data_IF_017908291430
#
_entry.id   IF_017908291430
#
_cell.length_a   1.000
_cell.length_b   1.000
_cell.length_c   1.000
_cell.angle_alpha   90.00
_cell.angle_beta   90.00
_cell.angle_gamma   90.00
#
_symmetry.space_group_name_H-M   'P 1'
#
loop_
_entity.id
_entity.type
_entity.pdbx_description
1 polymer ?
#
# COMPACT_ATOMS: atom_id res chain seq x y z
N UNK A 1 -38.52 18.73 4.90
CA UNK A 1 -37.22 18.44 5.22
C UNK A 1 -35.95 19.19 4.93
N UNK A 2 -35.40 20.04 5.70
CA UNK A 2 -34.49 20.92 5.81
C UNK A 2 -32.48 19.77 5.57
N UNK A 3 -31.95 20.14 5.19
CA UNK A 3 -30.72 19.18 5.39
C UNK A 3 -29.31 20.33 4.88
N UNK A 4 -28.56 20.55 5.25
CA UNK A 4 -27.12 20.95 4.72
C UNK A 4 -26.15 20.21 4.11
N UNK A 5 -25.29 20.19 3.44
CA UNK A 5 -24.23 19.48 2.66
C UNK A 5 -23.33 19.65 2.77
N UNK A 6 -22.22 18.95 3.53
CA UNK A 6 -20.62 19.36 2.99
C UNK A 6 -19.95 18.43 2.53
N UNK A 7 -19.51 18.44 1.31
CA UNK A 7 -18.91 17.70 0.19
C UNK A 7 -17.23 17.82 0.62
N UNK A 8 -16.55 17.05 0.22
CA UNK A 8 -15.44 17.02 0.17
C UNK A 8 -14.66 17.28 1.34
N UNK A 9 -15.49 16.64 2.51
CA UNK A 9 -14.84 16.60 3.83
C UNK A 9 -13.70 15.79 3.65
N UNK A 10 -12.47 15.47 4.46
CA UNK A 10 -10.94 14.81 4.73
C UNK A 10 -11.97 14.05 5.83
N UNK A 11 -11.98 12.58 5.53
CA UNK A 11 -11.48 11.26 6.35
C UNK A 11 -10.19 11.95 7.21
N UNK A 12 -10.20 11.88 8.71
CA UNK A 12 -9.33 11.98 9.46
C UNK A 12 -8.95 10.31 10.46
N UNK A 13 -9.35 9.63 10.11
CA UNK A 13 -9.42 8.53 10.59
C UNK A 13 -7.53 7.63 10.13
N UNK A 14 -7.58 7.80 8.94
CA UNK A 14 -6.00 7.74 8.67
C UNK A 14 -5.71 8.28 7.17
N UNK A 15 -3.81 8.08 7.10
CA UNK A 15 -3.45 8.81 6.71
C UNK A 15 -3.68 8.89 5.11
N UNK A 16 -4.58 8.42 4.75
CA UNK A 16 -5.14 8.52 3.22
C UNK A 16 -6.33 9.50 3.05
N UNK A 17 -6.61 10.26 4.05
CA UNK A 17 -7.59 11.37 4.18
C UNK A 17 -8.78 11.97 2.93
N UNK A 18 -9.44 10.09 2.95
CA UNK A 18 -10.28 10.11 1.77
C UNK A 18 -11.56 11.26 1.83
N UNK A 19 -11.91 11.99 0.86
CA UNK A 19 -12.73 13.01 1.21
C UNK A 19 -14.45 11.75 0.84
N UNK A 20 -15.29 12.98 2.00
CA UNK A 20 -16.29 11.92 1.85
C UNK A 20 -17.57 13.35 1.96
N UNK A 21 -18.64 13.23 1.97
CA UNK A 21 -19.67 13.76 2.14
C UNK A 21 -20.17 13.96 3.25
N UNK A 22 -21.06 14.88 4.00
CA UNK A 22 -21.21 14.85 5.19
C UNK A 22 -22.84 15.63 4.99
N UNK A 23 -23.94 14.97 5.49
CA UNK A 23 -25.16 15.45 5.24
C UNK A 23 -25.92 15.57 6.76
N UNK A 24 -26.08 16.92 7.10
CA UNK A 24 -26.96 17.05 8.44
C UNK A 24 -28.36 17.56 8.05
N UNK A 25 -29.06 16.63 8.49
CA UNK A 25 -30.19 17.06 9.19
C UNK A 25 -30.97 18.01 9.79
N UNK A 26 -32.00 18.80 8.98
CA UNK A 26 -32.83 19.46 10.29
C UNK A 26 -33.15 18.85 11.94
N UNK A 27 -33.26 17.99 11.99
CA UNK A 27 -33.42 16.55 13.36
C UNK A 27 -32.25 16.49 13.96
N UNK A 28 -31.06 17.52 13.59
CA UNK A 28 -29.65 17.50 14.03
C UNK A 28 -28.91 15.66 14.04
N UNK A 29 -29.56 15.26 13.22
CA UNK A 29 -28.99 13.53 13.18
C UNK A 29 -27.91 14.15 11.45
N UNK A 30 -27.09 13.09 11.37
CA UNK A 30 -25.74 12.96 10.51
C UNK A 30 -25.77 11.73 9.59
N UNK A 31 -25.36 12.08 8.43
CA UNK A 31 -25.31 10.32 7.46
C UNK A 31 -23.68 10.98 6.83
N UNK A 32 -23.36 10.22 6.78
CA UNK A 32 -21.76 9.90 6.03
C UNK A 32 -21.88 9.32 4.52
N UNK A 33 -21.69 10.14 3.27
CA UNK A 33 -21.79 9.23 2.03
C UNK A 33 -20.49 9.75 1.35
N UNK A 34 -20.36 8.87 0.46
CA UNK A 34 -18.53 8.78 -0.51
C UNK A 34 -17.59 8.56 0.14
N UNK A 35 -18.25 8.28 1.68
CA UNK A 35 -16.58 7.56 2.05
C UNK A 35 -15.95 6.64 1.70
N UNK A 36 -15.07 5.90 1.64
CA UNK A 36 -14.11 4.72 1.17
C UNK A 36 -13.76 3.61 2.21
N UNK A 37 -14.15 3.52 3.11
CA UNK A 37 -13.96 2.70 4.25
C UNK A 37 -15.34 2.79 5.16
N UNK A 38 -15.61 1.67 6.13
CA UNK A 38 -16.01 1.70 7.16
C UNK A 38 -15.76 2.86 8.14
N UNK A 39 -14.42 3.08 8.31
CA UNK A 39 -14.16 4.40 9.11
C UNK A 39 -14.29 5.76 9.33
N UNK A 40 -14.63 5.82 7.14
CA UNK A 40 -15.57 6.86 7.15
C UNK A 40 -16.79 7.57 7.42
N UNK A 41 -17.46 6.29 7.52
CA UNK A 41 -18.69 6.73 8.50
C UNK A 41 -18.70 7.32 9.91
N UNK A 42 -17.78 7.34 10.56
CA UNK A 42 -17.82 7.94 11.97
C UNK A 42 -17.61 9.38 12.04
N UNK A 43 -18.20 10.34 12.67
CA UNK A 43 -18.23 11.72 12.92
C UNK A 43 -17.44 11.53 14.18
N UNK A 44 -16.73 12.65 14.30
CA UNK A 44 -16.02 13.16 15.33
C UNK A 44 -14.67 13.44 15.60
N UNK A 45 -14.06 13.97 17.03
CA UNK A 45 -12.42 13.30 16.92
C UNK A 45 -11.91 12.59 16.86
N UNK A 46 -11.06 11.70 15.73
CA UNK A 46 -10.09 10.70 15.70
C UNK A 46 -9.51 9.98 17.40
N UNK A 47 -9.06 11.35 17.85
CA UNK A 47 -8.43 11.15 19.47
C UNK A 47 -9.41 10.72 20.98
N UNK A 48 -10.95 11.48 20.58
CA UNK A 48 -12.00 11.00 21.54
C UNK A 48 -12.12 9.26 21.29
N UNK A 49 -11.96 8.77 22.70
CA UNK A 49 -12.51 7.06 23.07
C UNK A 49 -13.41 7.15 23.12
N UNK A 50 -14.85 7.36 23.10
CA UNK A 50 -15.83 6.98 22.10
C UNK A 50 -15.94 7.12 20.62
N UNK A 51 -15.39 7.86 20.01
CA UNK A 51 -15.05 7.88 18.33
C UNK A 51 -14.29 6.49 18.02
N UNK A 52 -13.87 6.50 18.57
CA UNK A 52 -12.34 5.36 18.26
C UNK A 52 -12.92 3.98 18.34
N UNK A 53 -13.92 3.87 19.69
CA UNK A 53 -14.65 2.73 19.86
C UNK A 53 -15.75 2.61 19.26
N UNK A 54 -16.22 3.52 18.34
CA UNK A 54 -17.04 3.43 17.63
C UNK A 54 -16.37 2.69 15.89
N UNK A 55 -15.25 3.57 15.71
CA UNK A 55 -14.53 2.79 14.25
C UNK A 55 -14.22 1.49 14.76
N UNK A 56 -14.09 0.85 16.07
CA UNK A 56 -13.65 -0.41 16.34
C UNK A 56 -14.68 -1.24 15.91
N UNK A 57 -15.91 -1.08 16.47
CA UNK A 57 -17.15 -1.79 16.29
C UNK A 57 -17.69 -1.62 14.90
N UNK A 58 -17.55 -0.63 13.94
CA UNK A 58 -17.67 -0.64 12.41
C UNK A 58 -16.72 -1.47 11.64
N UNK A 59 -15.90 -1.16 12.33
CA UNK A 59 -14.58 -2.77 11.51
C UNK A 59 -14.86 -3.85 12.09
N UNK A 60 -15.50 -4.07 12.95
CA UNK A 60 -15.19 -5.85 13.81
C UNK A 60 -17.00 -6.32 13.43
N UNK A 61 -18.03 -5.26 12.47
CA UNK A 61 -19.02 -5.43 11.93
C UNK A 61 -18.77 -6.64 10.48
N UNK A 62 -17.65 -5.98 10.12
CA UNK A 62 -17.70 -6.52 9.13
C UNK A 62 -16.78 -8.02 9.04
N UNK A 63 -16.23 -8.00 9.55
CA UNK A 63 -15.02 -9.19 9.85
C UNK A 63 -15.65 -10.69 9.66
N UNK A 64 -16.66 -10.94 9.58
CA UNK A 64 -17.56 -11.93 9.47
C UNK A 64 -17.19 -12.71 7.96
N UNK A 65 -16.87 -12.19 7.07
CA UNK A 65 -16.22 -12.44 5.66
C UNK A 65 -14.52 -12.01 5.96
N UNK A 66 -13.80 -13.30 5.72
CA UNK A 66 -12.18 -12.75 5.59
C UNK A 66 -11.86 -12.07 4.66
N UNK A 67 -11.02 -11.18 4.85
CA UNK A 67 -10.39 -10.00 3.69
C UNK A 67 -9.14 -10.99 3.13
N UNK A 68 -9.56 -11.69 1.96
CA UNK A 68 -8.82 -11.94 0.91
C UNK A 68 -7.47 -11.33 0.55
N UNK A 69 -7.54 -9.56 0.45
CA UNK A 69 -6.15 -8.99 0.09
C UNK A 69 -5.61 -8.71 1.02
N UNK A 70 -5.98 -8.61 2.54
CA UNK A 70 -4.99 -8.39 3.57
C UNK A 70 -4.35 -10.22 3.77
N UNK A 71 -4.86 -11.33 3.75
CA UNK A 71 -4.57 -12.49 3.87
C UNK A 71 -3.50 -12.64 2.40
N UNK A 72 -3.42 -11.83 0.88
CA UNK A 72 -2.51 -11.67 0.60
C UNK A 72 -1.64 -11.45 0.65
N UNK A 73 -1.76 -10.02 1.00
CA UNK A 73 -0.60 -9.22 1.55
C UNK A 73 0.60 -9.52 2.59
N UNK A 74 -0.29 -10.29 3.65
CA UNK A 74 0.32 -11.17 4.91
C UNK A 74 1.25 -12.28 4.46
N UNK A 75 0.70 -13.49 3.09
CA UNK A 75 1.71 -14.49 2.85
C UNK A 75 2.54 -13.63 1.75
N UNK A 76 2.41 -12.23 1.28
CA UNK A 76 3.60 -11.84 0.03
C UNK A 76 4.51 -11.15 0.79
N UNK A 77 4.26 -10.77 2.06
CA UNK A 77 5.53 -9.68 2.83
C UNK A 77 5.79 -10.76 3.84
N UNK A 78 5.62 -11.37 4.32
CA UNK A 78 5.95 -13.11 5.30
C UNK A 78 7.25 -13.24 5.27
N UNK A 79 7.93 -13.32 5.88
CA UNK A 79 9.78 -13.73 5.98
C UNK A 79 9.51 -15.26 6.37
N UNK A 80 9.84 -15.68 5.00
CA UNK A 80 9.70 -17.81 4.79
C UNK A 80 11.00 -17.72 5.65
N UNK A 81 11.05 -18.93 5.70
CA UNK A 81 12.21 -19.54 6.14
C UNK A 81 13.39 -19.48 4.86
N UNK A 82 14.71 -19.46 5.51
CA UNK A 82 15.88 -20.33 4.37
C UNK A 82 16.69 -21.50 5.09
N UNK A 83 16.41 -22.25 3.85
CA UNK A 83 17.39 -23.74 4.23
C UNK A 83 19.04 -23.26 4.26
N UNK A 84 19.40 -24.20 5.52
CA UNK A 84 20.69 -24.07 5.60
C UNK A 84 21.13 -23.50 6.51
N UNK A 85 22.65 -23.13 6.99
CA UNK A 85 23.47 -21.88 7.25
C UNK A 85 23.97 -21.07 6.35
N UNK A 86 23.75 -19.75 6.60
CA UNK A 86 23.72 -18.53 5.54
C UNK A 86 25.11 -17.79 6.20
N UNK A 87 26.45 -17.71 5.50
CA UNK A 87 27.31 -16.64 6.11
C UNK A 87 26.22 -15.29 5.73
N UNK A 88 26.75 -14.59 6.92
CA UNK A 88 25.87 -13.24 7.10
C UNK A 88 26.47 -12.12 6.40
N UNK A 89 26.52 -11.32 5.68
CA UNK A 89 27.09 -10.16 4.69
C UNK A 89 26.83 -9.17 5.57
N UNK A 90 27.92 -8.20 5.61
CA UNK A 90 27.34 -6.75 6.26
C UNK A 90 26.95 -5.86 5.32
N UNK A 91 25.35 -6.12 4.66
CA UNK A 91 24.88 -5.45 3.66
C UNK A 91 23.46 -5.38 3.69
N UNK A 92 22.94 -4.34 3.68
CA UNK A 92 21.22 -4.26 3.87
C UNK A 92 20.77 -4.02 2.38
N UNK A 93 19.86 -5.14 2.23
CA UNK A 93 19.48 -4.33 0.47
C UNK A 93 18.15 -4.45 0.60
N UNK A 94 17.18 -3.45 0.06
CA UNK A 94 16.04 -2.76 0.36
C UNK A 94 15.21 -3.35 -0.75
N UNK A 95 14.21 -3.96 -0.63
CA UNK A 95 13.01 -4.39 -1.18
C UNK A 95 11.93 -3.14 -1.26
N UNK A 96 11.25 -2.53 -2.63
CA UNK A 96 10.16 -1.79 -2.65
C UNK A 96 9.44 -2.63 -2.67
N UNK A 97 7.96 -2.46 -2.15
CA UNK A 97 6.58 -3.18 -2.06
C UNK A 97 5.92 -2.41 -2.89
N UNK A 98 6.48 -2.46 -4.63
CA UNK A 98 5.75 -2.03 -5.64
C UNK A 98 5.98 -2.68 -7.03
N UNK A 99 5.01 -2.54 -8.02
CA UNK A 99 4.67 -2.99 -8.86
C UNK A 99 5.30 -4.88 -9.05
N UNK A 100 5.68 -5.25 -9.67
CA UNK A 100 5.98 -6.65 -9.75
C UNK A 100 6.52 -7.55 -8.51
N UNK A 101 7.03 -6.78 -7.48
CA UNK A 101 7.22 -7.20 -6.17
C UNK A 101 5.94 -7.58 -5.19
N UNK A 102 5.12 -7.45 -5.81
CA UNK A 102 3.93 -8.00 -5.46
C UNK A 102 3.12 -9.56 -5.43
N UNK A 103 3.90 -9.98 -6.91
CA UNK A 103 3.89 -11.36 -7.10
C UNK A 103 5.23 -12.19 -6.83
N UNK A 104 6.59 -11.27 -6.65
CA UNK A 104 7.55 -11.96 -6.50
C UNK A 104 8.65 -11.75 -4.95
N UNK A 105 7.71 -10.89 -4.22
CA UNK A 105 8.47 -10.68 -2.87
C UNK A 105 9.13 -11.83 -2.20
N UNK A 106 8.54 -12.67 -2.04
CA UNK A 106 8.24 -14.24 -1.34
C UNK A 106 10.04 -14.85 -2.18
N UNK A 107 9.70 -15.06 -3.39
CA UNK A 107 10.95 -15.27 -4.32
C UNK A 107 12.24 -14.46 -4.02
N UNK A 108 12.00 -13.75 -3.87
CA UNK A 108 13.17 -12.08 -3.84
C UNK A 108 13.92 -12.07 -2.09
N UNK A 109 12.67 -11.78 -1.18
CA UNK A 109 13.02 -11.78 -0.16
C UNK A 109 13.98 -13.23 0.28
N UNK A 110 13.57 -14.13 -0.19
CA UNK A 110 13.96 -15.66 0.24
C UNK A 110 15.59 -15.54 -0.17
N UNK A 111 15.67 -15.07 -1.57
CA UNK A 111 17.10 -15.06 -2.45
C UNK A 111 17.65 -14.36 -1.90
N UNK A 112 17.62 -13.36 -1.87
CA UNK A 112 18.75 -12.16 -0.89
C UNK A 112 19.34 -12.61 0.49
N UNK A 113 18.30 -13.29 0.93
CA UNK A 113 18.56 -13.88 2.70
C UNK A 113 19.83 -14.89 2.39
N UNK A 114 19.14 -15.64 1.62
CA UNK A 114 19.91 -16.98 1.29
C UNK A 114 21.04 -17.24 0.79
N UNK A 115 21.55 -15.66 0.48
CA UNK A 115 22.76 -15.32 -0.04
C UNK A 115 23.18 -14.42 1.14
N UNK A 116 23.02 -14.35 2.36
CA UNK A 116 23.55 -13.78 3.54
C UNK A 116 23.32 -12.27 3.69
N UNK A 117 22.74 -11.75 2.84
CA UNK A 117 22.39 -10.38 3.11
C UNK A 117 20.95 -9.86 4.08
N UNK A 118 21.04 -9.27 4.73
CA UNK A 118 20.03 -8.67 5.54
C UNK A 118 19.00 -8.00 4.58
N UNK A 119 17.54 -8.27 4.78
CA UNK A 119 16.43 -7.49 3.30
C UNK A 119 15.40 -6.93 4.21
N UNK A 120 15.27 -5.74 3.85
CA UNK A 120 14.46 -4.35 4.53
C UNK A 120 13.22 -3.95 3.27
N UNK A 121 12.01 -4.43 4.03
CA UNK A 121 11.41 -3.58 2.96
C UNK A 121 10.55 -2.25 3.56
N UNK A 122 10.10 -2.01 2.08
CA UNK A 122 9.21 -0.58 2.35
C UNK A 122 8.67 -0.58 2.80
N UNK A 123 7.46 0.72 3.56
CA UNK A 123 6.34 0.59 4.53
C UNK A 123 5.60 0.32 3.17
N UNK A 124 4.15 0.15 3.53
CA UNK A 124 2.64 0.15 2.92
C UNK A 124 2.73 1.28 2.35
N UNK A 125 2.04 1.04 1.21
CA UNK A 125 1.23 2.34 0.48
C UNK A 125 0.86 2.94 1.39
N UNK A 126 0.86 4.15 1.19
CA UNK A 126 -0.58 5.08 2.21
C UNK A 126 -0.11 6.44 1.10
N UNK A 127 -0.87 7.52 1.42
CA UNK A 127 -1.24 8.98 0.81
C UNK A 127 0.63 9.58 1.12
N UNK A 128 0.61 9.96 2.36
CA UNK A 128 2.12 10.16 2.80
C UNK A 128 3.57 9.47 2.29
N UNK A 129 3.80 8.47 2.04
CA UNK A 129 4.42 8.04 1.16
C UNK A 129 4.49 8.08 -0.36
N UNK A 130 3.39 8.29 -0.71
CA UNK A 130 3.13 8.64 -2.40
C UNK A 130 3.55 10.20 -2.22
N UNK A 131 2.89 11.21 -1.35
CA UNK A 131 3.05 12.29 -1.56
C UNK A 131 4.65 12.46 -1.11
N UNK A 132 5.87 12.10 -0.81
CA UNK A 132 6.83 12.16 -0.64
C UNK A 132 7.71 11.55 -1.65
N UNK A 133 7.30 10.48 -2.44
CA UNK A 133 8.13 10.71 -3.79
C UNK A 133 7.70 11.79 -5.12
N UNK A 134 6.82 12.40 -4.98
CA UNK A 134 6.21 13.43 -5.53
C UNK A 134 7.50 14.27 -6.27
N UNK A 135 8.11 14.48 -5.68
CA UNK A 135 9.63 15.40 -6.04
C UNK A 135 9.93 14.75 -7.20
N UNK A 136 10.22 13.08 -7.52
CA UNK A 136 10.95 12.71 -8.10
C UNK A 136 10.43 12.17 -9.37
N UNK A 137 9.22 12.39 -9.71
CA UNK A 137 8.23 12.02 -10.15
C UNK A 137 8.32 12.93 -11.47
N UNK A 138 9.05 11.82 -12.82
CA UNK A 138 9.52 13.19 -13.89
C UNK A 138 8.52 13.49 -14.96
N UNK A 139 7.30 12.54 -14.93
CA UNK A 139 6.13 12.82 -15.71
C UNK A 139 4.65 12.99 -15.16
N UNK A 140 4.23 13.41 -15.66
CA UNK A 140 2.13 13.09 -15.16
C UNK A 140 1.83 12.90 -15.86
N UNK A 141 2.33 12.00 -16.74
CA UNK A 141 1.90 10.92 -17.98
C UNK A 141 2.03 9.88 -17.36
N UNK A 142 2.84 9.19 -16.01
CA UNK A 142 3.15 7.82 -15.30
C UNK A 142 1.99 7.62 -15.06
N UNK A 143 1.74 5.91 -15.01
CA UNK A 143 0.56 5.60 -14.08
C UNK A 143 0.76 5.65 -12.66
N UNK A 144 -0.36 5.86 -11.98
CA UNK A 144 -0.67 6.00 -10.44
C UNK A 144 0.48 4.85 -9.76
N UNK A 145 0.48 3.47 -10.12
CA UNK A 145 1.24 2.28 -9.29
C UNK A 145 2.62 2.99 -9.70
N UNK A 146 3.41 3.44 -10.63
CA UNK A 146 4.18 3.73 -10.94
C UNK A 146 4.94 5.13 -10.41
N UNK A 147 4.13 5.91 -10.23
CA UNK A 147 4.43 7.16 -9.46
C UNK A 147 4.92 6.77 -7.83
N UNK A 148 3.98 5.59 -7.64
CA UNK A 148 3.86 4.87 -6.33
C UNK A 148 5.26 4.84 -5.76
N UNK A 149 6.46 4.21 -6.95
CA UNK A 149 7.72 3.62 -6.84
C UNK A 149 9.02 4.42 -6.23
N UNK A 150 8.51 5.85 -6.44
CA UNK A 150 9.51 6.97 -6.20
C UNK A 150 9.22 6.83 -4.52
N UNK A 151 7.79 6.79 -4.22
CA UNK A 151 8.10 7.07 -2.47
C UNK A 151 8.58 5.80 -1.90
N UNK A 152 8.34 5.11 -2.62
CA UNK A 152 8.93 3.20 -1.46
C UNK A 152 10.66 3.31 -1.89
N UNK A 153 11.13 4.01 -2.23
CA UNK A 153 12.56 3.91 -3.22
C UNK A 153 13.23 5.10 -1.71
N UNK A 154 12.28 6.32 -1.84
CA UNK A 154 12.67 7.55 -0.93
C UNK A 154 12.41 6.66 0.67
N UNK A 155 11.78 5.97 0.88
CA UNK A 155 11.48 5.43 2.27
C UNK A 155 12.37 4.58 2.77
N UNK A 156 12.97 3.38 1.55
CA UNK A 156 13.95 2.97 1.26
C UNK A 156 15.32 3.23 2.06
N UNK A 157 15.42 4.35 1.10
CA UNK A 157 16.96 5.42 1.71
C UNK A 157 16.78 5.87 2.38
N UNK A 158 15.81 6.43 3.27
CA UNK A 158 15.41 6.82 4.70
C UNK A 158 15.79 6.39 5.84
N UNK A 159 15.02 5.09 5.28
CA UNK A 159 15.67 3.33 6.46
C UNK A 159 17.43 2.97 6.50
N UNK A 160 18.07 3.96 5.87
CA UNK A 160 19.17 3.76 5.77
C UNK A 160 19.81 1.97 5.39
N UNK A 161 18.96 1.64 4.15
CA UNK A 161 19.62 0.54 3.37
C UNK A 161 21.07 0.65 2.28
N UNK A 162 21.98 -0.16 2.55
CA UNK A 162 22.90 0.09 1.54
C UNK A 162 22.49 -0.13 0.05
N UNK A 163 21.57 -0.83 0.01
CA UNK A 163 21.10 -1.13 -1.88
C UNK A 163 19.84 -1.40 -1.89
N UNK A 164 19.32 -0.51 -3.03
CA UNK A 164 17.90 -0.92 -3.04
C UNK A 164 17.87 -2.36 -4.30
N UNK A 165 18.11 -3.36 -4.55
CA UNK A 165 16.87 -3.83 -5.53
C UNK A 165 15.44 -3.86 -6.09
N UNK A 166 15.59 -3.65 -7.72
CA UNK A 166 14.80 -3.53 -8.40
C UNK A 166 14.73 -4.18 -9.47
N UNK A 167 14.37 -5.38 -10.26
CA UNK A 167 14.55 -6.19 -11.61
C UNK A 167 13.81 -5.33 -12.20
N UNK A 168 14.73 -5.00 -13.62
CA UNK A 168 13.58 -4.92 -14.58
C UNK A 168 13.16 -6.11 -15.60
N UNK A 169 12.43 -6.11 -15.59
CA UNK A 169 11.56 -6.91 -15.83
C UNK A 169 10.98 -6.73 -17.25
N UNK A 170 11.49 -7.22 -18.58
CA UNK A 170 11.31 -6.97 -19.88
C UNK A 170 10.06 -7.22 -21.02
N UNK A 171 10.69 -8.91 -20.22
CA UNK A 171 9.26 -9.92 -20.72
C UNK A 171 8.78 -11.02 -19.71
N UNK A 172 7.50 -11.33 -20.16
CA UNK A 172 6.84 -12.46 -19.03
C UNK A 172 6.70 -13.46 -19.60
N UNK A 173 6.92 -14.58 -19.94
CA UNK A 173 6.06 -15.68 -20.56
C UNK A 173 4.46 -15.76 -20.10
N UNK A 174 3.49 -15.56 -20.50
CA UNK A 174 1.95 -16.02 -20.31
C UNK A 174 1.97 -17.48 -20.20
N UNK A 175 1.01 -17.49 -19.19
CA UNK A 175 0.46 -19.37 -19.15
C UNK A 175 -0.43 -19.23 -19.69
N UNK A 176 -1.36 -18.73 -20.98
CA UNK A 176 -1.62 -18.21 -21.86
C UNK A 176 -1.28 -19.02 -23.35
N UNK A 177 -1.06 -19.88 -23.68
CA UNK A 177 -0.11 -20.43 -24.86
C UNK A 177 -0.61 -20.19 -25.88
N UNK A 178 -2.45 -19.51 -26.37
CA UNK A 178 -2.60 -18.71 -27.45
C UNK A 178 -2.03 -17.57 -27.22
N UNK A 179 -1.68 -16.76 -26.08
CA UNK A 179 -0.98 -15.35 -26.34
C UNK A 179 0.48 -14.92 -27.29
N UNK A 180 -0.08 -14.04 -28.09
CA UNK A 180 1.20 -13.69 -28.73
C UNK A 180 2.06 -12.82 -28.15
N UNK A 181 2.00 -11.86 -27.05
CA UNK A 181 2.67 -11.01 -26.29
C UNK A 181 2.92 -11.03 -25.09
N UNK A 182 4.69 -11.11 -24.91
CA UNK A 182 5.32 -11.48 -23.45
C UNK A 182 5.49 -10.09 -22.95
N UNK A 183 5.55 -9.01 -23.76
CA UNK A 183 6.32 -7.69 -23.24
C UNK A 183 5.44 -7.15 -21.86
N UNK A 184 6.44 -6.98 -20.95
CA UNK A 184 5.79 -6.08 -19.45
C UNK A 184 5.77 -4.75 -20.33
N UNK A 185 4.67 -3.86 -18.98
CA UNK A 185 5.00 -2.13 -19.33
C UNK A 185 6.54 -2.04 -19.24
N UNK A 186 6.35 -0.57 -20.29
CA UNK A 186 7.58 0.34 -20.80
C UNK A 186 7.90 0.94 -19.90
N UNK A 187 7.37 1.35 -19.02
CA UNK A 187 7.79 2.18 -17.68
C UNK A 187 8.31 1.42 -16.72
N UNK A 188 8.35 0.23 -16.28
CA UNK A 188 8.67 -0.97 -15.47
C UNK A 188 10.05 -1.76 -16.14
N UNK A 189 9.98 -0.96 -17.36
CA UNK A 189 11.26 -1.83 -18.38
C UNK A 189 13.00 -1.04 -17.74
N UNK A 190 12.30 0.12 -17.49
CA UNK A 190 13.73 0.96 -17.06
C UNK A 190 13.87 2.33 -17.41
#
# INVERSE_FOLDING_TARGET
FSYTQSGNSPCPFCANHCKRTIVTFSTGSSWVTNNRCERGEVLGDPKAAGVQEQVKEKLAQKQQTPNLFRLRQELLFKKYPIPGPTTARDVTIGLPRCLSFWDTMPFWSTFWRSLGFEVKLSALSNRALYESGLSAVTSDTVCFPAKLVHGHIRNLVKQGVDRIFMPSITTLKSENTASTSYSMCAVVKG
#
